data_IF_737534862631
#
_entry.id   IF_737534862631
#
_cell.length_a   1.000
_cell.length_b   1.000
_cell.length_c   1.000
_cell.angle_alpha   90.00
_cell.angle_beta   90.00
_cell.angle_gamma   90.00
#
_symmetry.space_group_name_H-M   'P 1'
#
loop_
_entity.id
_entity.type
_entity.pdbx_description
1 polymer ?
#
# COMPACT_ATOMS: atom_id res chain seq x y z
N UNK A 1 7.98 5.97 -9.56
CA UNK A 1 8.36 4.85 -9.71
C UNK A 1 9.63 4.31 -10.32
N UNK A 2 10.75 4.03 -9.20
CA UNK A 2 12.12 3.97 -9.75
C UNK A 2 12.18 2.45 -10.31
N UNK A 3 13.01 2.24 -11.74
CA UNK A 3 13.10 1.05 -12.14
C UNK A 3 14.20 0.31 -11.63
N UNK A 4 13.96 -0.74 -10.83
CA UNK A 4 14.81 -1.26 -9.95
C UNK A 4 14.86 -2.99 -10.22
N UNK A 5 16.53 -3.66 -10.40
CA UNK A 5 15.82 -5.59 -10.13
C UNK A 5 15.53 -5.72 -8.25
N UNK A 6 14.56 -6.53 -8.20
CA UNK A 6 14.19 -7.16 -6.77
C UNK A 6 13.51 -8.21 -6.97
N UNK A 7 13.37 -8.54 -5.70
CA UNK A 7 12.03 -9.12 -5.51
C UNK A 7 10.73 -8.70 -6.08
N UNK A 8 9.83 -9.43 -6.65
CA UNK A 8 8.91 -9.05 -7.18
C UNK A 8 7.19 -8.46 -6.05
N UNK A 9 7.64 -9.15 -4.41
CA UNK A 9 7.07 -8.73 -3.48
C UNK A 9 7.18 -7.69 -3.41
N UNK A 10 7.98 -7.06 -3.55
CA UNK A 10 8.76 -5.24 -2.89
C UNK A 10 7.41 -4.54 -3.77
N UNK A 11 7.42 -4.88 -5.12
CA UNK A 11 6.29 -4.25 -5.49
C UNK A 11 4.72 -4.14 -5.50
N UNK A 12 4.47 -5.54 -5.50
CA UNK A 12 3.55 -6.19 -4.67
C UNK A 12 3.05 -5.05 -3.29
N UNK A 13 3.85 -5.44 -2.70
CA UNK A 13 3.57 -4.40 -1.21
C UNK A 13 3.98 -3.35 -1.25
N UNK A 14 4.68 -2.44 -2.47
CA UNK A 14 4.32 -1.39 -2.47
C UNK A 14 3.03 -0.60 -3.05
N UNK A 15 2.61 -1.35 -4.03
CA UNK A 15 0.75 -0.93 -4.83
C UNK A 15 0.37 -0.99 -3.27
N UNK A 16 0.42 -2.57 -2.49
CA UNK A 16 -0.64 -2.54 -1.13
C UNK A 16 -0.58 -1.14 -0.18
N UNK A 17 0.96 -0.62 -0.58
CA UNK A 17 1.10 0.45 0.79
C UNK A 17 0.46 1.63 0.14
N UNK A 18 0.63 1.83 -1.01
CA UNK A 18 -0.04 3.04 -1.67
C UNK A 18 -1.66 2.40 -2.03
N UNK A 19 -2.44 1.47 -1.87
CA UNK A 19 -3.71 2.15 -2.04
C UNK A 19 -4.29 2.18 -0.53
N UNK A 20 -3.75 1.26 -0.03
CA UNK A 20 -4.38 0.90 1.96
C UNK A 20 -3.87 2.37 2.58
N UNK A 21 -2.66 2.12 3.16
CA UNK A 21 -2.32 3.25 3.80
C UNK A 21 -2.08 4.19 3.59
N UNK A 22 -2.17 5.39 2.50
CA UNK A 22 -1.62 6.44 2.17
C UNK A 22 -2.96 7.05 2.42
N UNK A 23 -3.00 8.31 3.04
CA UNK A 23 -4.43 9.15 3.22
C UNK A 23 -5.37 9.40 2.33
N UNK A 24 -6.62 9.51 2.92
CA UNK A 24 -7.79 9.81 1.36
C UNK A 24 -7.59 11.52 1.62
N UNK A 25 -7.37 11.93 0.03
CA UNK A 25 -7.58 13.55 -0.31
C UNK A 25 -8.42 14.06 0.62
N UNK A 26 -8.01 15.26 1.38
CA UNK A 26 -8.56 16.22 2.35
C UNK A 26 -9.82 16.99 1.76
N UNK A 27 -10.93 16.84 2.16
CA UNK A 27 -12.10 17.69 1.75
C UNK A 27 -13.23 16.68 1.42
N UNK A 28 -12.90 14.96 1.46
CA UNK A 28 -13.69 14.02 0.64
C UNK A 28 -14.77 14.02 1.83
N UNK A 29 -16.11 14.44 1.11
CA UNK A 29 -17.33 14.07 2.10
C UNK A 29 -17.76 12.49 2.32
N UNK A 30 -17.39 11.50 1.52
CA UNK A 30 -17.34 10.59 1.62
C UNK A 30 -16.18 9.26 1.98
N UNK A 31 -15.34 9.63 2.81
CA UNK A 31 -14.26 9.24 3.58
C UNK A 31 -14.19 7.46 4.03
N UNK A 32 -15.73 6.80 4.70
CA UNK A 32 -15.73 6.00 4.99
C UNK A 32 -15.45 5.14 3.84
N UNK A 33 -16.78 5.26 2.64
CA UNK A 33 -16.75 4.43 1.42
C UNK A 33 -15.27 4.52 0.58
N UNK A 34 -14.48 5.41 0.88
CA UNK A 34 -13.44 5.50 -0.17
C UNK A 34 -12.56 5.11 0.77
N UNK A 35 -12.82 4.62 2.18
CA UNK A 35 -11.11 3.62 2.51
C UNK A 35 -12.10 2.23 2.68
N UNK A 36 -13.47 2.06 2.75
CA UNK A 36 -13.52 0.92 2.20
C UNK A 36 -13.72 0.32 0.64
N UNK A 37 -13.40 0.93 -0.06
CA UNK A 37 -12.64 1.07 -1.84
C UNK A 37 -11.67 0.94 -1.55
N UNK A 38 -10.84 1.19 -0.92
CA UNK A 38 -8.75 1.61 -0.87
C UNK A 38 -8.60 -0.13 -0.31
N UNK A 39 -9.05 -0.30 1.05
CA UNK A 39 -8.93 -1.48 1.34
C UNK A 39 -9.69 -3.20 0.39
N UNK A 40 -11.09 -2.57 -0.09
CA UNK A 40 -11.57 -3.63 -0.67
C UNK A 40 -10.54 -3.85 -1.99
N UNK A 41 -9.94 -2.80 -2.54
CA UNK A 41 -8.85 -3.07 -3.78
C UNK A 41 -7.59 -3.90 -3.49
N UNK A 42 -7.21 -3.38 -2.14
CA UNK A 42 -5.49 -4.11 -1.62
C UNK A 42 -5.66 -5.53 -1.77
N UNK A 43 -7.26 -5.92 -1.44
CA UNK A 43 -7.60 -7.59 -1.05
C UNK A 43 -8.02 -8.22 -2.45
N UNK A 44 -8.42 -7.44 -3.16
CA UNK A 44 -8.26 -8.05 -4.54
C UNK A 44 -6.99 -8.00 -5.28
N UNK A 45 -5.97 -6.85 -5.34
CA UNK A 45 -5.05 -6.89 -5.94
C UNK A 45 -3.74 -8.43 -5.41
N UNK A 46 -4.25 -8.20 -3.96
CA UNK A 46 -3.05 -9.52 -3.08
C UNK A 46 -3.96 -11.23 -4.14
N UNK A 47 -5.15 -11.06 -3.98
CA UNK A 47 -5.59 -12.59 -4.75
C UNK A 47 -5.34 -12.22 -5.83
N UNK A 48 -5.51 -11.57 -6.64
CA UNK A 48 -5.13 -11.85 -8.27
C UNK A 48 -3.57 -11.92 -8.42
N UNK A 49 -2.46 -11.18 -7.19
CA UNK A 49 -1.28 -11.94 -7.14
C UNK A 49 -1.24 -12.95 -7.15
N UNK A 50 -1.82 -13.90 -6.30
CA UNK A 50 -1.72 -14.54 -5.40
C UNK A 50 -0.55 -14.74 -4.57
N UNK A 51 -0.60 -13.48 -3.55
CA UNK A 51 -0.14 -13.33 -2.83
C UNK A 51 -0.51 -12.84 -1.39
N UNK A 52 -0.14 -13.80 -0.26
CA UNK A 52 -0.36 -12.98 0.86
C UNK A 52 -0.24 -12.27 1.89
N UNK A 53 -0.36 -11.76 3.16
CA UNK A 53 -0.64 -10.37 3.59
C UNK A 53 0.68 -10.82 4.00
N UNK A 54 1.04 -11.97 5.08
CA UNK A 54 2.42 -12.14 5.35
C UNK A 54 3.66 -12.51 5.11
N UNK A 55 3.00 -12.51 3.61
CA UNK A 55 4.33 -12.79 1.92
C UNK A 55 4.70 -11.23 2.36
N UNK A 56 4.24 -10.15 2.52
CA UNK A 56 4.62 -9.02 2.28
C UNK A 56 4.81 -8.56 3.30
N UNK A 57 4.76 -9.10 4.67
CA UNK A 57 4.42 -8.41 6.07
C UNK A 57 6.00 -7.36 6.31
N UNK A 58 7.01 -8.14 6.28
CA UNK A 58 8.32 -7.47 6.19
C UNK A 58 8.65 -6.26 5.30
N UNK A 59 7.81 -6.57 4.07
CA UNK A 59 8.38 -5.19 2.99
C UNK A 59 7.25 -3.96 3.65
N UNK A 60 6.07 -4.43 3.63
CA UNK A 60 5.17 -3.16 5.04
C UNK A 60 5.83 -2.61 5.77
N UNK A 61 6.58 -3.17 6.66
CA UNK A 61 7.19 -2.46 7.35
C UNK A 61 8.41 -1.88 7.13
N UNK A 62 9.28 -2.16 6.21
CA UNK A 62 10.30 -1.29 5.74
C UNK A 62 9.79 -0.75 4.97
N UNK A 63 8.68 -0.10 4.60
CA UNK A 63 8.05 0.78 3.87
C UNK A 63 7.62 1.81 4.55
N UNK A 64 6.50 1.47 5.40
CA UNK A 64 6.09 2.14 6.58
C UNK A 64 7.20 3.07 7.42
N UNK A 65 8.16 2.58 7.28
CA UNK A 65 9.87 3.26 8.34
C UNK A 65 10.06 4.34 7.32
N UNK A 66 10.64 3.90 6.28
CA UNK A 66 11.35 4.62 4.58
C UNK A 66 10.25 5.85 4.60
N UNK A 67 8.89 5.82 4.81
CA UNK A 67 8.06 6.43 4.19
C UNK A 67 7.83 8.09 4.90
N UNK A 68 8.07 7.41 6.95
CA UNK A 68 7.96 8.36 7.00
C UNK A 68 9.47 9.81 7.16
N UNK A 69 10.22 9.31 6.82
CA UNK A 69 11.43 10.05 6.43
C UNK A 69 11.24 10.24 5.01
N UNK A 70 10.60 9.46 3.94
CA UNK A 70 10.51 10.50 2.66
C UNK A 70 9.55 11.82 2.55
N UNK A 71 7.87 10.94 3.56
CA UNK A 71 7.07 12.65 3.52
C UNK A 71 6.61 12.44 4.83
N UNK A 72 7.51 12.96 5.75
CA UNK A 72 6.75 13.62 7.52
C UNK A 72 5.19 13.65 7.65
N UNK A 73 4.94 14.31 6.61
CA UNK A 73 3.22 14.86 6.72
C UNK A 73 2.14 13.88 6.15
N UNK A 74 2.38 12.65 5.74
CA UNK A 74 1.44 12.18 5.30
C UNK A 74 1.48 10.56 6.46
#
# INVERSE_FOLDING_TARGET
>A
MNLCHGNYLYDVARTVFLIEFTLAPAGIHNKEDVLYLKKTLAERYLMQMNVTREMIQDYLSVIMIARKGECPEE
#
